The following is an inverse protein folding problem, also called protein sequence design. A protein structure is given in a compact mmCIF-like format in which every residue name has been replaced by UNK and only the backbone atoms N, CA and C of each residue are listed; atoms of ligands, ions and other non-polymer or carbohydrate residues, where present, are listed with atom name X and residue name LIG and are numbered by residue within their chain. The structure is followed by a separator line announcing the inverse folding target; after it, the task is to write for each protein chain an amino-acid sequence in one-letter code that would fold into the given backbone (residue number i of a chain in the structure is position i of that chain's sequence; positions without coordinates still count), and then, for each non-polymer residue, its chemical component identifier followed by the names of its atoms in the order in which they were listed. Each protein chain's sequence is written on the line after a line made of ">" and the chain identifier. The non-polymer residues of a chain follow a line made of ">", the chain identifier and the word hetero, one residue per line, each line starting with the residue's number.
data_IF_264728690188
#
_entry.id   IF_264728690188
#
_cell.length_a   1.000
_cell.length_b   1.000
_cell.length_c   1.000
_cell.angle_alpha   90.00
_cell.angle_beta   90.00
_cell.angle_gamma   90.00
#
_symmetry.space_group_name_H-M   'P 1'
#
loop_
_entity.id
_entity.type
_entity.pdbx_description
1 polymer ?
#
# COMPACT_ATOMS: atom_id res chain seq x y z
N UNK A 1 -1.72 -15.24 16.03
CA UNK A 1 -0.96 -14.57 17.08
C UNK A 1 -1.52 -13.29 16.31
N UNK A 2 -2.73 -12.35 16.54
CA UNK A 2 -2.96 -10.90 16.63
C UNK A 2 -1.95 -9.96 16.08
N UNK A 3 -2.00 -9.24 15.36
CA UNK A 3 -0.94 -8.29 15.25
C UNK A 3 -0.98 -7.58 16.65
N UNK A 4 0.49 -7.36 16.87
CA UNK A 4 0.94 -6.99 18.19
C UNK A 4 0.24 -5.50 17.98
N UNK A 5 -1.01 -4.96 18.52
CA UNK A 5 -1.07 -3.22 18.41
C UNK A 5 0.36 -2.40 18.35
N UNK A 6 1.06 -2.76 19.72
CA UNK A 6 2.29 -2.63 19.70
C UNK A 6 3.20 -2.05 18.11
N UNK A 7 3.08 -3.05 17.40
CA UNK A 7 4.26 -2.99 16.33
C UNK A 7 3.51 -1.74 15.10
N UNK A 8 1.94 -1.61 15.32
CA UNK A 8 1.10 -0.87 14.37
C UNK A 8 1.63 0.81 14.95
N UNK A 9 1.26 0.59 16.38
CA UNK A 9 1.46 2.38 17.16
C UNK A 9 3.05 2.52 17.08
N UNK A 10 3.88 1.70 17.28
CA UNK A 10 5.20 2.21 16.77
C UNK A 10 5.84 1.95 15.24
N UNK A 11 5.35 1.75 14.29
CA UNK A 11 5.32 2.10 13.17
C UNK A 11 4.89 3.18 12.66
N UNK A 12 3.65 3.46 13.19
CA UNK A 12 2.88 4.95 12.66
C UNK A 12 3.90 5.51 13.60
N UNK A 13 4.36 6.04 14.88
CA UNK A 13 4.72 7.10 14.99
C UNK A 13 5.98 7.06 14.74
N UNK A 14 6.82 6.27 14.34
CA UNK A 14 8.23 6.22 13.17
C UNK A 14 8.18 6.59 11.87
N UNK A 15 6.90 6.30 11.40
CA UNK A 15 6.59 6.82 9.86
C UNK A 15 7.22 8.28 9.33
N UNK A 16 6.21 9.49 10.13
CA UNK A 16 6.11 10.55 9.92
C UNK A 16 7.55 11.17 9.83
N UNK A 17 8.27 10.36 10.96
CA UNK A 17 10.25 11.22 11.27
C UNK A 17 10.96 10.64 10.20
N UNK A 18 10.82 9.53 9.99
CA UNK A 18 11.30 8.54 8.23
C UNK A 18 10.93 9.55 7.19
N UNK A 19 9.78 9.35 6.84
CA UNK A 19 9.49 10.36 5.59
C UNK A 19 10.22 11.84 5.77
N UNK A 20 10.33 12.51 6.86
CA UNK A 20 11.02 13.60 6.55
C UNK A 20 12.66 13.68 5.94
N UNK A 21 12.94 12.72 7.01
CA UNK A 21 14.59 12.27 6.89
C UNK A 21 15.03 11.78 5.84
N UNK A 22 14.09 10.64 4.65
CA UNK A 22 14.08 10.28 3.68
C UNK A 22 14.32 11.67 2.53
N UNK A 23 12.77 12.55 2.57
CA UNK A 23 12.64 13.38 1.73
C UNK A 23 14.16 14.59 2.06
N UNK A 24 14.34 14.78 2.77
CA UNK A 24 15.95 15.86 3.05
C UNK A 24 16.93 15.31 2.45
N UNK A 25 17.24 14.01 2.25
CA UNK A 25 18.39 12.80 1.69
C UNK A 25 18.09 13.38 0.49
N UNK A 26 16.56 12.64 -0.02
CA UNK A 26 16.55 12.30 -1.30
C UNK A 26 16.30 14.38 -2.45
N UNK A 27 16.40 15.10 -1.31
CA UNK A 27 16.04 16.62 -1.69
C UNK A 27 17.04 17.41 -0.47
N UNK A 28 17.88 17.80 -1.03
CA UNK A 28 19.19 18.72 0.34
C UNK A 28 18.03 20.02 0.49
N UNK A 29 17.48 20.59 1.21
CA UNK A 29 18.15 22.07 1.79
C UNK A 29 18.75 22.87 1.07
N UNK A 30 18.77 23.90 0.11
CA UNK A 30 19.92 24.79 -0.56
C UNK A 30 19.19 26.55 -0.34
N UNK A 31 18.07 26.64 0.12
CA UNK A 31 17.51 27.43 0.74
C UNK A 31 17.38 27.71 2.42
N UNK A 32 17.15 28.91 2.94
CA UNK A 32 16.42 29.24 4.43
C UNK A 32 14.99 28.72 4.55
N UNK A 33 14.81 28.07 5.08
CA UNK A 33 12.85 27.68 5.04
C UNK A 33 12.65 28.83 5.55
N UNK A 34 11.22 29.20 4.95
CA UNK A 34 10.47 30.35 5.37
C UNK A 34 9.83 29.71 7.40
N UNK A 35 10.12 28.76 7.83
CA UNK A 35 9.23 28.15 8.34
C UNK A 35 10.68 27.74 9.95
N UNK A 36 11.57 28.27 9.43
CA UNK A 36 12.99 28.40 10.80
C UNK A 36 12.82 29.54 11.58
N UNK A 37 12.27 28.72 12.53
CA UNK A 37 11.81 29.68 14.23
C UNK A 37 10.93 29.43 14.74
N UNK A 38 10.02 30.58 15.02
CA UNK A 38 8.89 30.17 15.55
C UNK A 38 7.54 31.20 14.32
N UNK A 39 7.16 29.54 14.13
CA UNK A 39 5.98 29.78 13.11
C UNK A 39 4.79 29.69 13.97
N UNK A 40 4.04 31.14 13.70
CA UNK A 40 2.77 31.37 14.60
C UNK A 40 1.79 30.41 13.72
N UNK A 41 1.33 29.31 14.36
CA UNK A 41 -0.03 28.82 13.69
C UNK A 41 -1.03 29.73 13.23
N UNK A 42 -1.48 29.46 12.30
CA UNK A 42 -2.78 30.10 12.20
C UNK A 42 -3.88 29.70 12.94
N UNK A 43 -4.32 30.70 13.99
CA UNK A 43 -5.52 30.23 14.15
C UNK A 43 -6.69 29.59 13.45
N UNK A 44 -7.39 28.80 13.29
CA UNK A 44 -8.67 28.37 12.61
C UNK A 44 -9.54 28.93 13.45
N UNK A 45 -10.41 30.25 13.60
CA UNK A 45 -11.05 30.38 14.28
C UNK A 45 -12.56 30.16 14.00
N UNK A 46 -12.68 29.11 13.20
CA UNK A 46 -13.80 28.97 12.49
C UNK A 46 -15.26 28.41 13.49
N UNK A 47 -15.07 27.53 14.73
CA UNK A 47 -15.53 27.32 15.87
C UNK A 47 -15.44 27.93 16.93
N UNK A 48 -17.03 28.74 16.96
CA UNK A 48 -17.00 29.39 18.13
C UNK A 48 -17.10 28.80 19.51
N UNK A 49 -17.41 27.43 19.18
CA UNK A 49 -17.37 26.58 21.05
C UNK A 49 -17.31 25.59 21.02
N UNK A 50 -16.69 24.41 22.03
CA UNK A 50 -16.36 23.26 21.37
C UNK A 50 -17.66 22.26 21.35
N UNK A 51 -18.62 22.39 21.23
CA UNK A 51 -19.63 21.74 20.41
C UNK A 51 -20.02 21.88 18.87
N UNK A 52 -19.71 23.28 18.66
CA UNK A 52 -19.46 23.70 17.19
C UNK A 52 -18.40 22.82 16.63
N UNK A 53 -16.85 23.24 17.70
CA UNK A 53 -16.21 22.35 16.86
C UNK A 53 -15.57 20.76 16.60
N UNK A 54 -16.18 19.89 17.94
CA UNK A 54 -17.21 18.85 17.55
C UNK A 54 -17.38 18.33 16.59
N UNK A 55 -18.75 19.39 16.33
CA UNK A 55 -19.71 19.20 14.81
C UNK A 55 -19.06 19.13 13.83
N UNK A 56 -18.28 20.17 13.61
CA UNK A 56 -17.38 20.31 12.55
C UNK A 56 -16.59 19.27 12.10
N UNK A 57 -16.09 19.02 13.18
CA UNK A 57 -14.65 17.59 13.47
C UNK A 57 -15.56 16.46 13.19
N UNK A 58 -16.89 16.09 13.31
CA UNK A 58 -17.84 14.91 12.91
C UNK A 58 -18.22 14.85 11.52
N UNK A 59 -18.14 16.68 10.84
CA UNK A 59 -18.51 16.80 9.50
C UNK A 59 -17.29 16.43 8.40
N UNK A 60 -16.21 16.93 8.96
CA UNK A 60 -15.10 16.78 7.66
C UNK A 60 -14.48 15.52 8.46
N UNK A 61 -14.43 14.29 9.15
CA UNK A 61 -14.46 13.23 9.18
C UNK A 61 -15.61 12.03 8.31
N UNK A 62 -16.30 13.12 8.49
CA UNK A 62 -17.74 11.84 7.75
C UNK A 62 -17.21 11.67 5.75
N UNK A 63 -16.80 13.63 5.77
CA UNK A 63 -16.09 13.84 4.24
C UNK A 63 -15.30 12.98 3.76
N UNK A 64 -14.19 13.03 4.55
CA UNK A 64 -13.18 12.00 4.43
C UNK A 64 -13.14 10.39 4.53
N UNK A 65 -14.09 9.99 5.32
CA UNK A 65 -14.35 8.94 5.27
C UNK A 65 -15.17 8.23 3.99
N UNK A 66 -16.33 9.15 3.48
CA UNK A 66 -16.71 9.07 2.52
C UNK A 66 -16.21 9.04 1.20
N UNK A 67 -15.24 9.92 0.90
CA UNK A 67 -14.06 10.13 -0.21
C UNK A 67 -13.28 8.79 -0.02
N UNK A 68 -13.06 8.52 1.33
CA UNK A 68 -11.65 7.00 1.16
C UNK A 68 -12.24 5.92 0.76
N UNK A 69 -13.49 5.79 0.91
CA UNK A 69 -14.04 4.77 0.51
C UNK A 69 -14.65 4.63 -0.56
N UNK A 70 -15.31 6.03 -1.16
CA UNK A 70 -15.13 6.03 -2.92
C UNK A 70 -13.67 5.53 -3.95
N UNK A 71 -12.66 6.19 -2.86
CA UNK A 71 -11.40 5.93 -4.36
C UNK A 71 -10.85 4.42 -3.73
N UNK A 72 -11.38 4.03 -2.62
CA UNK A 72 -11.12 2.03 -2.70
C UNK A 72 -11.89 1.52 -3.28
N UNK A 73 -13.41 2.01 -3.56
CA UNK A 73 -14.28 1.59 -5.08
C UNK A 73 -13.84 1.55 -6.17
N UNK A 74 -13.19 2.96 -6.37
CA UNK A 74 -12.93 3.09 -8.03
C UNK A 74 -11.73 2.68 -8.04
N UNK A 75 -10.61 2.12 -7.16
CA UNK A 75 -9.06 1.51 -7.09
C UNK A 75 -9.62 0.04 -7.33
N UNK A 76 -10.21 -0.32 -6.69
CA UNK A 76 -11.01 -2.04 -6.70
C UNK A 76 -11.11 -2.28 -8.27
N UNK A 77 -12.32 -1.47 -8.33
CA UNK A 77 -12.50 -1.65 -9.82
C UNK A 77 -11.34 -1.70 -10.86
N UNK A 78 -10.73 -0.70 -10.64
CA UNK A 78 -9.81 -0.64 -12.10
C UNK A 78 -8.96 -1.23 -12.26
N UNK A 79 -8.24 -1.90 -10.72
CA UNK A 79 -7.33 -3.20 -10.77
C UNK A 79 -7.74 -4.50 -11.71
N UNK A 80 -9.27 -4.83 -11.03
CA UNK A 80 -9.83 -5.69 -11.79
C UNK A 80 -10.19 -5.89 -12.93
N UNK A 81 -10.40 -4.28 -13.95
CA UNK A 81 -10.23 -4.13 -15.38
C UNK A 81 -8.99 -4.53 -15.44
N UNK A 82 -8.20 -3.88 -14.91
CA UNK A 82 -6.54 -4.29 -15.62
C UNK A 82 -6.15 -5.70 -15.25
N UNK A 83 -6.80 -6.38 -14.31
CA UNK A 83 -6.93 -7.69 -14.71
C UNK A 83 -7.43 -8.68 -15.13
N UNK A 84 -8.76 -7.83 -16.08
CA UNK A 84 -9.57 -8.38 -17.33
C UNK A 84 -8.65 -8.22 -18.42
N UNK A 85 -8.24 -7.32 -18.52
CA UNK A 85 -7.86 -7.05 -19.80
C UNK A 85 -6.26 -8.10 -19.84
N UNK A 86 -5.42 -8.21 -18.90
CA UNK A 86 -3.91 -8.69 -18.95
C UNK A 86 -4.56 -10.25 -18.79
N UNK A 87 -5.69 -10.90 -18.00
CA UNK A 87 -6.36 -12.18 -18.66
C UNK A 87 -6.21 -12.18 -19.81
N UNK A 88 -7.15 -11.85 -20.42
CA UNK A 88 -7.84 -12.00 -21.85
C UNK A 88 -6.51 -11.73 -22.84
N UNK A 89 -5.53 -10.79 -22.38
CA UNK A 89 -4.18 -11.15 -23.15
C UNK A 89 -3.42 -12.02 -23.20
N UNK A 90 -3.29 -12.56 -21.75
CA UNK A 90 -2.59 -14.19 -21.89
C UNK A 90 -3.07 -15.03 -22.41
N UNK A 91 -4.45 -15.42 -22.57
CA UNK A 91 -5.19 -16.47 -23.43
C UNK A 91 -4.21 -15.99 -24.77
N UNK A 92 -4.92 -14.93 -25.26
CA UNK A 92 -4.57 -14.24 -26.81
C UNK A 92 -3.46 -15.15 -27.03
N UNK A 93 -2.11 -14.65 -26.18
CA UNK A 93 -0.81 -15.08 -25.81
C UNK A 93 -0.62 -16.56 -26.21
N UNK A 94 -1.58 -17.26 -25.22
CA UNK A 94 -1.14 -18.57 -25.17
C UNK A 94 -1.82 -19.41 -26.74
N UNK A 95 -2.66 -19.04 -27.25
CA UNK A 95 -3.71 -19.44 -28.38
C UNK A 95 -2.55 -19.28 -29.53
N UNK A 96 -1.67 -17.77 -29.44
CA UNK A 96 -1.06 -17.72 -30.88
C UNK A 96 0.31 -19.01 -30.18
N UNK A 97 1.00 -18.84 -28.93
CA UNK A 97 1.89 -20.23 -29.20
C UNK A 97 1.23 -21.61 -29.38
N UNK A 98 0.49 -21.74 -29.22
CA UNK A 98 -0.32 -22.88 -29.22
C UNK A 98 -0.53 -23.21 -30.63
N UNK A 99 -0.69 -21.96 -31.21
CA UNK A 99 -1.05 -22.04 -33.05
C UNK A 99 0.11 -22.44 -33.33
N UNK A 100 1.44 -21.98 -33.27
CA UNK A 100 2.97 -21.57 -33.60
C UNK A 100 3.57 -23.16 -33.33
N UNK A 101 3.65 -23.42 -32.12
CA UNK A 101 4.26 -24.70 -31.61
C UNK A 101 3.62 -26.24 -31.61
N UNK A 102 2.42 -26.24 -32.13
CA UNK A 102 1.76 -27.58 -32.27
C UNK A 102 1.62 -28.30 -31.34
N UNK A 103 1.94 -27.70 -30.05
CA UNK A 103 1.97 -28.56 -28.71
C UNK A 103 1.68 -27.77 -27.91
N UNK A 104 0.11 -28.35 -26.88
CA UNK A 104 -0.59 -27.14 -26.11
C UNK A 104 0.82 -27.07 -24.63
N UNK A 105 1.51 -26.12 -25.06
CA UNK A 105 2.13 -25.52 -23.84
C UNK A 105 1.60 -24.89 -22.44
N UNK A 106 1.10 -25.41 -21.69
CA UNK A 106 0.63 -24.70 -20.68
C UNK A 106 1.76 -23.43 -20.09
N UNK A 107 1.93 -22.54 -20.16
CA UNK A 107 2.69 -21.58 -19.68
C UNK A 107 1.72 -20.80 -18.16
N UNK A 108 1.94 -21.66 -17.32
CA UNK A 108 1.46 -20.96 -15.86
C UNK A 108 2.15 -19.84 -15.48
N UNK A 109 1.82 -18.79 -16.54
CA UNK A 109 1.96 -17.26 -15.81
C UNK A 109 0.74 -16.76 -15.81
N UNK A 110 0.51 -16.31 -13.95
CA UNK A 110 -0.26 -15.73 -13.82
C UNK A 110 -0.39 -14.09 -13.86
N UNK A 111 -1.25 -13.76 -15.48
CA UNK A 111 -1.24 -12.34 -15.90
C UNK A 111 -2.35 -11.80 -14.90
N UNK A 112 -1.97 -11.29 -13.86
CA UNK A 112 -2.77 -10.41 -12.92
C UNK A 112 -1.85 -8.99 -12.67
N UNK A 113 -2.39 -8.30 -11.91
CA UNK A 113 -1.27 -6.94 -11.94
C UNK A 113 -0.61 -7.46 -10.65
N UNK A 114 -1.09 -8.21 -9.55
CA UNK A 114 -0.67 -8.75 -8.13
C UNK A 114 0.30 -9.64 -8.50
N UNK A 115 0.15 -10.23 -9.51
CA UNK A 115 1.46 -11.36 -10.40
C UNK A 115 2.80 -10.49 -10.70
N UNK A 116 2.35 -9.44 -11.53
CA UNK A 116 3.42 -8.67 -11.75
C UNK A 116 4.07 -7.52 -10.87
N UNK A 117 3.70 -7.15 -9.70
CA UNK A 117 3.72 -6.64 -8.72
C UNK A 117 4.70 -7.61 -7.58
N UNK A 118 4.31 -8.77 -7.20
CA UNK A 118 4.69 -9.82 -6.71
C UNK A 118 6.41 -10.07 -7.61
N UNK A 119 6.31 -10.00 -8.91
CA UNK A 119 7.96 -9.80 -9.22
C UNK A 119 8.78 -8.72 -9.25
N UNK A 120 7.90 -7.27 -9.56
CA UNK A 120 8.87 -5.99 -9.35
C UNK A 120 8.88 -5.88 -7.79
N UNK A 121 8.46 -6.41 -7.22
CA UNK A 121 8.40 -5.84 -5.32
C UNK A 121 9.49 -6.84 -4.94
N UNK A 122 9.63 -8.43 -5.44
CA UNK A 122 10.45 -9.33 -4.86
C UNK A 122 11.71 -8.94 -4.06
N UNK A 123 12.45 -7.82 -4.84
CA UNK A 123 13.96 -7.81 -4.94
C UNK A 123 13.84 -6.95 -3.84
N UNK A 124 13.00 -5.59 -3.82
CA UNK A 124 12.64 -4.64 -2.47
C UNK A 124 12.61 -5.31 -1.12
N UNK A 125 11.62 -6.52 -1.10
CA UNK A 125 11.46 -7.59 -0.31
C UNK A 125 12.61 -8.34 0.61
N UNK A 126 13.41 -9.00 -0.77
CA UNK A 126 14.71 -9.33 -0.38
C UNK A 126 15.24 -8.56 0.40
N UNK A 127 15.85 -7.30 -0.02
CA UNK A 127 16.45 -5.94 0.38
C UNK A 127 16.18 -5.88 1.59
N UNK A 128 15.19 -5.86 2.28
CA UNK A 128 14.43 -5.70 3.82
C UNK A 128 14.90 -6.78 4.84
N UNK A 129 15.06 -7.44 3.94
CA UNK A 129 15.84 -9.37 4.84
C UNK A 129 14.86 -9.96 4.87
N UNK A 130 14.04 -10.22 3.90
CA UNK A 130 13.09 -11.37 3.81
C UNK A 130 13.23 -12.33 2.98
N UNK A 131 12.70 -13.62 3.49
CA UNK A 131 12.97 -14.54 3.24
C UNK A 131 13.11 -15.02 1.50
N UNK A 132 13.88 -15.34 0.26
CA UNK A 132 13.93 -15.68 -0.49
C UNK A 132 12.62 -16.70 -1.12
N UNK A 133 11.74 -17.60 -0.16
CA UNK A 133 10.92 -18.50 -0.23
C UNK A 133 9.75 -17.12 -0.19
N UNK A 134 9.48 -16.37 0.47
CA UNK A 134 8.45 -15.60 0.73
C UNK A 134 8.49 -14.09 0.49
N UNK A 135 9.94 -13.91 -0.83
CA UNK A 135 9.55 -12.94 -1.14
C UNK A 135 8.92 -11.91 -2.26
N UNK A 136 8.14 -13.37 -3.16
CA UNK A 136 7.68 -13.12 -4.28
C UNK A 136 5.88 -12.50 -3.82
N UNK A 137 5.57 -13.43 -2.57
CA UNK A 137 4.11 -12.76 -1.94
C UNK A 137 4.05 -11.87 -0.68
N UNK A 138 5.52 -11.39 -0.06
CA UNK A 138 5.82 -10.49 0.12
C UNK A 138 5.57 -9.02 -0.65
N UNK A 139 6.25 -9.11 -2.05
CA UNK A 139 6.28 -8.45 -2.96
C UNK A 139 5.00 -7.87 -3.67
N UNK A 140 3.64 -8.81 -3.42
CA UNK A 140 2.55 -8.76 -3.83
C UNK A 140 1.65 -7.94 -3.09
N UNK A 141 2.13 -8.05 -1.78
CA UNK A 141 1.52 -7.43 -1.09
C UNK A 141 2.26 -5.70 -0.60
N UNK A 142 3.15 -5.74 -0.89
CA UNK A 142 3.79 -4.38 -1.19
C UNK A 142 3.69 -3.68 -2.16
N UNK A 143 3.03 -4.28 -3.47
CA UNK A 143 2.92 -4.11 -4.88
C UNK A 143 2.11 -3.31 -4.42
N UNK A 144 0.95 -4.32 -3.97
CA UNK A 144 -1.15 -4.01 -3.41
C UNK A 144 -1.14 -2.32 -2.56
N UNK A 145 -0.05 -2.15 -1.36
CA UNK A 145 0.24 -0.90 -0.57
C UNK A 145 0.58 -0.22 -1.59
N UNK A 146 1.69 -0.06 -2.46
CA UNK A 146 1.87 0.88 -3.68
C UNK A 146 0.38 1.71 -4.43
N UNK A 147 0.15 0.66 -4.87
CA UNK A 147 -1.45 1.15 -6.05
C UNK A 147 -2.59 1.40 -5.43
N UNK A 148 -2.99 0.90 -4.17
CA UNK A 148 -4.22 0.86 -3.68
C UNK A 148 -4.22 1.48 -2.48
N UNK A 149 -3.55 0.73 -1.59
CA UNK A 149 -3.46 1.92 -0.08
C UNK A 149 -3.17 0.68 0.84
N UNK A 150 -2.55 1.23 2.02
CA UNK A 150 -2.20 0.43 3.31
C UNK A 150 -3.04 -0.37 3.67
N UNK A 151 -4.59 0.02 3.38
CA UNK A 151 -5.54 -0.87 4.22
C UNK A 151 -5.80 -2.01 3.11
N UNK A 152 -6.23 -2.42 2.29
CA UNK A 152 -5.88 -3.43 1.59
C UNK A 152 -4.91 -4.47 1.37
N UNK A 153 -3.87 -3.94 1.41
CA UNK A 153 -2.90 -4.33 1.72
C UNK A 153 -2.29 -5.18 2.90
N UNK A 154 -3.06 -4.33 4.08
CA UNK A 154 -2.95 -5.23 5.56
C UNK A 154 -4.23 -6.09 5.26
N UNK A 155 -5.06 -6.01 4.59
CA UNK A 155 -6.39 -7.18 4.24
C UNK A 155 -5.63 -8.50 3.67
N UNK A 156 -5.05 -8.13 2.62
CA UNK A 156 -4.30 -9.28 2.07
C UNK A 156 -2.92 -9.94 3.17
N UNK A 157 -2.23 -9.48 3.76
CA UNK A 157 -1.42 -9.74 5.01
C UNK A 157 -2.28 -11.32 5.78
N UNK A 158 -3.44 -10.15 6.42
CA UNK A 158 -3.90 -10.92 7.65
C UNK A 158 -4.59 -12.27 6.72
N UNK A 159 -5.04 -12.52 5.56
CA UNK A 159 -5.82 -13.77 4.75
C UNK A 159 -4.60 -14.48 4.92
N UNK A 160 -3.71 -14.03 4.03
CA UNK A 160 -2.33 -15.28 4.28
C UNK A 160 -2.18 -15.54 5.84
N UNK A 161 -1.92 -14.48 6.73
CA UNK A 161 -2.12 -15.28 8.15
C UNK A 161 -2.99 -16.19 8.21
N UNK A 162 -4.60 -16.04 8.10
CA UNK A 162 -5.20 -16.44 8.61
C UNK A 162 -5.14 -17.78 8.11
N UNK A 163 -5.41 -18.12 6.72
CA UNK A 163 -4.70 -19.28 5.81
C UNK A 163 -3.45 -19.84 6.63
N UNK A 164 -2.48 -19.49 7.11
CA UNK A 164 -1.55 -20.02 7.90
C UNK A 164 -2.20 -21.09 9.19
N UNK A 165 -2.68 -19.88 10.03
CA UNK A 165 -3.58 -20.64 10.93
C UNK A 165 -4.78 -21.45 11.06
N UNK A 166 -5.63 -21.59 9.80
CA UNK A 166 -6.17 -22.69 9.38
C UNK A 166 -5.41 -23.83 8.57
N UNK A 167 -4.86 -23.70 7.95
CA UNK A 167 -4.44 -25.15 6.75
C UNK A 167 -2.84 -25.41 7.12
N UNK A 168 -2.09 -24.33 8.69
CA UNK A 168 -0.99 -24.77 9.05
C UNK A 168 0.31 -25.44 8.27
N UNK A 169 0.94 -26.26 8.21
CA UNK A 169 2.16 -26.46 7.39
C UNK A 169 1.33 -26.79 5.61
N UNK A 170 0.09 -26.88 5.43
CA UNK A 170 -0.42 -27.19 3.91
C UNK A 170 -0.84 -25.93 3.77
N UNK A 171 -0.61 -24.56 4.37
CA UNK A 171 -0.89 -23.59 3.55
C UNK A 171 0.19 -22.98 2.81
N UNK A 172 -0.58 -22.59 1.10
CA UNK A 172 0.39 -22.36 0.30
C UNK A 172 2.09 -21.30 0.70
N UNK A 173 2.04 -20.70 1.02
CA UNK A 173 2.45 -19.47 2.08
C UNK A 173 2.41 -19.12 3.54
N UNK A 174 3.76 -20.01 4.00
CA UNK A 174 4.20 -19.59 5.16
C UNK A 174 5.41 -18.65 5.60
N UNK A 175 4.66 -17.72 6.53
CA UNK A 175 5.57 -16.52 6.63
C UNK A 175 6.02 -16.71 7.63
N UNK A 176 7.23 -16.56 7.79
CA UNK A 176 8.00 -15.97 9.19
C UNK A 176 7.67 -14.93 10.11
N UNK A 177 7.70 -15.16 11.43
CA UNK A 177 7.61 -14.72 12.40
C UNK A 177 8.24 -13.18 11.62
N UNK A 178 9.57 -13.02 11.52
CA UNK A 178 10.12 -11.91 11.23
C UNK A 178 9.87 -11.04 9.71
N UNK A 179 9.21 -12.02 8.63
CA UNK A 179 8.65 -11.01 7.69
C UNK A 179 7.35 -10.97 7.95
N UNK A 180 6.30 -11.03 9.17
CA UNK A 180 5.28 -10.37 9.51
C UNK A 180 5.59 -9.26 10.12
N UNK A 181 6.59 -9.32 11.34
CA UNK A 181 6.95 -7.87 11.49
C UNK A 181 7.24 -7.30 10.43
N UNK A 182 8.48 -7.82 9.74
CA UNK A 182 9.07 -6.30 8.62
C UNK A 182 7.80 -5.98 7.97
N UNK A 183 6.67 -6.98 7.30
CA UNK A 183 5.53 -6.37 6.65
C UNK A 183 4.83 -5.71 7.19
N UNK A 184 4.58 -5.54 8.56
CA UNK A 184 3.80 -5.01 9.47
C UNK A 184 4.20 -3.25 9.51
N UNK A 185 5.76 -3.49 9.54
CA UNK A 185 6.40 -2.25 9.80
C UNK A 185 6.56 -1.60 7.90
N UNK A 186 6.60 -2.23 7.16
CA UNK A 186 6.80 -1.75 5.89
C UNK A 186 5.10 -0.99 5.42
N UNK A 187 4.33 -1.73 5.69
CA UNK A 187 2.67 -1.71 4.83
C UNK A 187 2.01 0.12 6.16
N UNK A 188 3.03 -0.05 7.27
CA UNK A 188 2.74 0.98 7.80
C UNK A 188 3.10 2.86 7.44
N UNK A 189 1.95 3.54 7.03
CA UNK A 189 2.19 4.86 6.43
C UNK A 189 1.83 4.87 4.79
N UNK A 190 1.51 6.31 4.76
CA UNK A 190 0.64 6.77 3.69
C UNK A 190 1.12 6.77 2.29
N UNK A 191 2.17 5.60 1.91
CA UNK A 191 2.92 6.57 0.89
C UNK A 191 2.05 5.28 -0.74
N UNK A 192 1.24 5.95 -1.01
CA UNK A 192 0.27 5.57 -2.05
C UNK A 192 0.31 5.96 -3.34
N UNK A 193 0.17 5.83 -4.35
CA UNK A 193 -0.08 6.13 -5.74
C UNK A 193 -1.36 7.32 -5.64
N UNK A 194 -2.07 6.95 -4.96
CA UNK A 194 -3.59 7.93 -4.85
C UNK A 194 -3.13 8.94 -3.59
N UNK A 195 -2.42 8.91 -3.05
CA UNK A 195 -2.20 9.94 -2.09
C UNK A 195 -1.33 11.42 -3.16
N UNK A 196 -0.88 10.65 -3.96
CA UNK A 196 0.11 11.93 -4.56
C UNK A 196 -0.46 13.18 -5.01
N UNK A 197 -1.81 13.04 -5.31
CA UNK A 197 -2.17 14.00 -5.99
C UNK A 197 -2.84 15.18 -4.97
N UNK A 198 -3.06 14.87 -3.58
CA UNK A 198 -3.62 15.93 -2.68
C UNK A 198 -3.32 17.31 -1.84
N UNK A 199 -2.01 17.28 -2.41
CA UNK A 199 -0.75 18.51 -2.22
C UNK A 199 -0.57 19.67 -2.97
N UNK A 200 -0.54 18.91 -4.24
CA UNK A 200 -0.18 20.20 -5.44
C UNK A 200 -0.55 21.03 -5.81
N UNK A 201 -2.49 21.36 -5.37
CA UNK A 201 -3.61 21.81 -5.97
C UNK A 201 -4.00 23.10 -4.26
N UNK A 202 -2.91 22.78 -3.42
CA UNK A 202 -3.04 24.13 -2.85
C UNK A 202 -1.74 24.82 -2.92
N UNK A 203 -1.04 24.46 -3.09
CA UNK A 203 0.35 25.46 -2.90
C UNK A 203 0.20 26.68 -4.22
N UNK A 204 -0.99 26.42 -5.07
CA UNK A 204 -0.69 27.02 -6.03
C UNK A 204 -2.20 28.10 -6.24
N UNK A 205 -2.70 28.17 -5.00
CA UNK A 205 -3.65 29.05 -4.43
C UNK A 205 -3.61 29.66 -3.55
#
# INVERSE_FOLDING_TARGET
>A
MLFRSGHLLTASIISAPAALVISKILQPETEKPLTMGTVEMPRDDQAVNVIDAAAQGASDGMKLAINVIAMLIAFLALIALIDAILWGAGELAQAMVNSFSGKARQIDFHWTLKGIFSFLFAPLAWLMGISPSECFKSGEILGTKMVVNEFVAYLDLLDVMNRMQIEGDQAPVQFSERTQVILTYALCGFSNFASIDRKSTRLNS
#
